data_IF_529894520025
#
_entry.id   IF_529894520025
#
_cell.length_a   1.000
_cell.length_b   1.000
_cell.length_c   1.000
_cell.angle_alpha   90.00
_cell.angle_beta   90.00
_cell.angle_gamma   90.00
#
_symmetry.space_group_name_H-M   'P 1'
#
loop_
_entity.id
_entity.type
_entity.pdbx_description
1 polymer ?
#
# COMPACT_ATOMS: atom_id res chain seq x y z
N UNK A 1 -23.52 4.88 -15.03
CA UNK A 1 -23.63 3.60 -14.07
C UNK A 1 -23.89 3.59 -12.73
N UNK A 2 -24.99 2.53 -12.44
CA UNK A 2 -25.35 3.23 -10.66
C UNK A 2 -24.03 2.64 -9.77
N UNK A 3 -23.56 3.28 -8.55
CA UNK A 3 -23.04 3.23 -7.37
C UNK A 3 -22.94 1.47 -6.95
N UNK A 4 -24.48 1.18 -6.78
CA UNK A 4 -25.07 -0.09 -6.78
C UNK A 4 -24.48 -0.84 -7.89
N UNK A 5 -24.56 -0.76 -8.74
CA UNK A 5 -24.03 -2.29 -9.94
C UNK A 5 -22.50 -2.15 -10.20
N UNK A 6 -21.75 -1.57 -9.61
CA UNK A 6 -20.32 -1.35 -9.88
C UNK A 6 -20.09 -1.92 -8.35
N UNK A 7 -20.68 -1.72 -7.61
CA UNK A 7 -20.35 -2.91 -6.02
C UNK A 7 -20.60 -4.35 -6.29
N UNK A 8 -21.98 -4.40 -6.55
CA UNK A 8 -22.57 -5.77 -6.83
C UNK A 8 -21.25 -6.93 -7.53
N UNK A 9 -20.77 -6.01 -8.86
CA UNK A 9 -19.64 -6.54 -9.90
C UNK A 9 -18.83 -6.61 -9.51
N UNK A 10 -18.14 -6.09 -8.39
CA UNK A 10 -16.65 -6.07 -7.67
C UNK A 10 -16.97 -7.18 -6.95
N UNK A 11 -17.73 -7.27 -5.97
CA UNK A 11 -18.13 -8.53 -5.11
C UNK A 11 -18.24 -9.66 -5.96
N UNK A 12 -19.10 -10.01 -6.96
CA UNK A 12 -19.18 -10.99 -8.02
C UNK A 12 -17.80 -11.54 -8.80
N UNK A 13 -17.26 -10.74 -8.81
CA UNK A 13 -15.88 -10.89 -9.49
C UNK A 13 -15.07 -11.59 -8.86
N UNK A 14 -14.68 -10.85 -7.45
CA UNK A 14 -13.60 -11.03 -6.32
C UNK A 14 -13.98 -12.35 -5.91
N UNK A 15 -15.66 -12.68 -5.38
CA UNK A 15 -16.24 -14.06 -5.10
C UNK A 15 -15.84 -15.28 -6.37
N UNK A 16 -15.49 -14.59 -7.50
CA UNK A 16 -15.72 -15.48 -8.59
C UNK A 16 -14.25 -15.70 -9.09
N UNK A 17 -12.98 -15.31 -8.54
CA UNK A 17 -11.82 -15.62 -8.85
C UNK A 17 -11.41 -16.66 -8.03
N UNK A 18 -11.05 -17.77 -9.23
CA UNK A 18 -10.19 -19.15 -9.30
C UNK A 18 -8.66 -18.85 -9.02
N UNK A 19 -8.32 -19.80 -8.41
CA UNK A 19 -7.15 -19.81 -8.33
C UNK A 19 -6.08 -18.23 -7.85
N UNK A 20 -6.79 -17.55 -7.62
CA UNK A 20 -6.59 -15.86 -7.02
C UNK A 20 -5.95 -15.15 -8.58
N UNK A 21 -6.73 -15.30 -9.25
CA UNK A 21 -7.00 -14.71 -10.71
C UNK A 21 -8.14 -13.51 -10.47
N UNK A 22 -7.92 -12.45 -10.05
CA UNK A 22 -8.59 -11.33 -9.70
C UNK A 22 -8.66 -10.11 -10.68
N UNK A 23 -7.61 -10.50 -12.03
CA UNK A 23 -7.66 -9.77 -12.96
C UNK A 23 -8.87 -8.55 -13.88
N UNK A 24 -10.04 -9.46 -13.55
CA UNK A 24 -11.36 -8.78 -14.40
C UNK A 24 -11.73 -7.88 -12.70
N UNK A 25 -11.55 -8.28 -11.48
CA UNK A 25 -12.16 -7.50 -10.08
C UNK A 25 -11.26 -6.30 -10.34
N UNK A 26 -9.67 -6.38 -10.31
CA UNK A 26 -9.09 -5.22 -10.61
C UNK A 26 -9.31 -4.09 -11.52
N UNK A 27 -9.68 -4.80 -12.56
CA UNK A 27 -9.88 -3.67 -13.72
C UNK A 27 -12.00 -3.01 -13.31
N UNK A 28 -12.62 -3.81 -12.46
CA UNK A 28 -13.32 -3.26 -11.79
C UNK A 28 -13.44 -1.98 -10.85
N UNK A 29 -11.82 -2.51 -10.23
CA UNK A 29 -12.07 -1.61 -8.86
C UNK A 29 -10.93 -0.46 -9.49
N UNK A 30 -10.68 -0.23 -10.52
CA UNK A 30 -9.30 0.84 -11.51
C UNK A 30 -10.60 1.92 -11.43
N UNK A 31 -11.49 1.86 -11.48
CA UNK A 31 -12.87 2.56 -12.13
C UNK A 31 -13.66 3.27 -10.88
N UNK A 32 -13.02 2.61 -9.76
CA UNK A 32 -13.60 2.98 -7.79
C UNK A 32 -12.72 3.75 -7.67
N UNK A 33 -13.28 4.65 -6.65
CA UNK A 33 -12.76 5.13 -5.25
C UNK A 33 -12.42 4.08 -4.63
N UNK A 34 -10.88 4.24 -3.99
CA UNK A 34 -10.49 3.45 -2.78
C UNK A 34 -11.31 3.55 -1.64
N UNK A 35 -12.15 4.28 -0.99
CA UNK A 35 -13.32 3.88 0.10
C UNK A 35 -14.09 3.48 -0.58
N UNK A 36 -14.59 3.41 -1.98
CA UNK A 36 -15.59 2.25 -2.16
C UNK A 36 -15.61 0.97 -2.57
N UNK A 37 -14.28 0.99 -2.93
CA UNK A 37 -13.67 -0.43 -2.89
C UNK A 37 -13.53 -1.26 -1.62
N UNK A 38 -13.29 -0.36 -0.50
CA UNK A 38 -13.03 -0.67 0.92
C UNK A 38 -14.40 -0.88 1.35
N UNK A 39 -15.26 -0.17 1.16
CA UNK A 39 -16.65 -0.50 1.74
C UNK A 39 -17.62 -1.45 1.44
N UNK A 40 -16.81 -2.14 0.47
CA UNK A 40 -17.37 -3.57 -0.32
C UNK A 40 -16.13 -4.44 0.11
N UNK A 41 -15.03 -4.52 0.42
CA UNK A 41 -14.48 -5.12 1.55
C UNK A 41 -14.53 -5.55 2.75
N UNK A 42 -15.02 -4.67 3.23
CA UNK A 42 -15.31 -4.25 4.55
C UNK A 42 -17.11 -5.25 5.05
N UNK A 43 -17.90 -4.53 4.28
CA UNK A 43 -19.24 -5.12 4.33
C UNK A 43 -19.40 -6.62 3.51
N UNK A 44 -18.77 -6.67 2.87
CA UNK A 44 -18.84 -8.19 1.79
C UNK A 44 -17.96 -9.35 1.82
N UNK A 45 -16.61 -8.77 1.75
CA UNK A 45 -15.89 -9.75 1.24
C UNK A 45 -15.54 -10.26 2.35
N UNK A 46 -14.82 -9.32 3.13
CA UNK A 46 -14.24 -10.03 4.50
C UNK A 46 -14.91 -10.48 5.38
N UNK A 47 -16.52 -10.39 5.45
CA UNK A 47 -17.80 -11.21 6.55
C UNK A 47 -17.56 -12.72 5.79
N UNK A 48 -17.62 -13.06 4.24
CA UNK A 48 -17.82 -14.19 3.92
C UNK A 48 -16.51 -14.82 3.83
N UNK A 49 -15.24 -14.02 3.41
CA UNK A 49 -14.01 -14.82 3.50
C UNK A 49 -13.13 -13.85 3.63
N UNK A 50 -12.09 -13.83 4.85
CA UNK A 50 -10.90 -12.73 5.32
C UNK A 50 -10.11 -13.06 4.06
N UNK A 51 -9.85 -14.58 4.23
CA UNK A 51 -8.54 -15.08 3.35
C UNK A 51 -8.75 -14.49 2.10
N UNK A 52 -9.90 -14.59 1.18
CA UNK A 52 -10.09 -13.99 0.02
C UNK A 52 -9.86 -12.51 0.00
N UNK A 53 -10.30 -11.69 0.74
CA UNK A 53 -10.22 -10.20 0.68
C UNK A 53 -8.48 -10.03 1.06
N UNK A 54 -7.96 -10.76 2.25
CA UNK A 54 -6.69 -10.53 2.14
C UNK A 54 -5.94 -10.73 0.25
N UNK A 55 -6.24 -12.17 -0.18
CA UNK A 55 -5.44 -11.99 -1.19
C UNK A 55 -5.63 -11.16 -2.13
N UNK A 56 -6.85 -10.31 -2.27
CA UNK A 56 -7.20 -9.46 -3.13
C UNK A 56 -7.16 -8.19 -2.62
N UNK A 57 -6.71 -7.51 -1.68
CA UNK A 57 -6.14 -6.67 -1.20
C UNK A 57 -4.45 -6.40 -1.45
N UNK A 58 -3.68 -7.87 -1.45
CA UNK A 58 -2.43 -7.81 -2.23
C UNK A 58 -2.29 -7.49 -3.41
N UNK A 59 -2.87 -7.98 -4.21
CA UNK A 59 -3.05 -7.72 -5.92
C UNK A 59 -3.51 -5.96 -6.26
N UNK A 60 -4.59 -6.07 -5.21
CA UNK A 60 -4.68 -4.62 -5.04
C UNK A 60 -4.10 -3.37 -5.12
N UNK A 61 -3.48 -3.84 -4.32
CA UNK A 61 -1.85 -2.80 -3.36
C UNK A 61 -1.30 -2.85 -4.67
N UNK A 62 -0.65 -3.69 -5.57
CA UNK A 62 0.42 -3.65 -6.71
C UNK A 62 -0.17 -3.02 -8.01
N UNK A 63 -1.31 -2.53 -8.21
CA UNK A 63 -1.94 -2.01 -9.02
C UNK A 63 -1.50 0.07 -8.85
N UNK A 64 -1.20 0.31 -7.51
CA UNK A 64 -1.02 1.53 -7.14
C UNK A 64 0.37 2.07 -7.58
N UNK A 65 0.21 3.33 -8.21
CA UNK A 65 1.99 4.24 -7.74
C UNK A 65 2.15 3.90 -6.52
N UNK A 66 3.43 4.14 -5.61
CA UNK A 66 3.75 4.17 -4.73
C UNK A 66 3.41 5.04 -3.57
N UNK A 67 2.83 6.05 -4.11
CA UNK A 67 2.39 7.37 -3.23
C UNK A 67 0.92 6.62 -3.09
N UNK A 68 -0.12 6.04 -4.04
CA UNK A 68 -1.37 5.77 -4.03
C UNK A 68 -1.60 4.73 -2.98
N UNK A 69 -0.47 3.71 -3.31
CA UNK A 69 -0.08 2.57 -2.51
C UNK A 69 -0.25 3.21 -1.41
N UNK A 70 0.94 3.73 -0.60
CA UNK A 70 0.52 4.09 0.51
C UNK A 70 -0.35 4.45 1.07
N UNK A 71 -0.99 5.65 0.63
CA UNK A 71 -2.77 5.82 0.99
C UNK A 71 -4.10 4.80 0.91
N UNK A 72 -4.33 3.79 -0.28
CA UNK A 72 -4.68 2.31 -0.28
C UNK A 72 -4.24 1.79 0.98
N UNK A 73 -3.01 1.16 1.03
CA UNK A 73 -2.72 0.53 2.67
C UNK A 73 -3.09 1.02 3.59
N UNK A 74 -3.07 2.25 4.12
CA UNK A 74 -3.29 2.92 5.44
C UNK A 74 -4.56 2.91 5.22
N UNK A 75 -5.95 3.23 4.53
CA UNK A 75 -6.96 3.47 4.36
C UNK A 75 -8.10 1.61 4.69
N UNK A 76 -6.84 0.81 4.27
CA UNK A 76 -7.45 -0.48 4.26
C UNK A 76 -6.91 -1.32 5.61
N UNK A 77 -5.69 -0.53 6.57
CA UNK A 77 -5.22 -1.03 7.74
C UNK A 77 -6.01 -1.58 8.55
N UNK A 78 -7.46 -0.81 9.15
CA UNK A 78 -7.85 -0.82 10.12
C UNK A 78 -9.07 -2.73 9.80
N UNK A 79 -9.04 -2.55 8.31
CA UNK A 79 -9.26 -4.27 7.94
C UNK A 79 -8.76 -5.49 8.99
N UNK A 80 -7.46 -5.23 9.36
CA UNK A 80 -6.95 -6.43 9.72
C UNK A 80 -6.45 -5.78 11.13
N UNK A 81 -6.45 -5.07 11.39
CA UNK A 81 -6.35 -4.44 13.08
C UNK A 81 -7.92 -4.73 13.98
N UNK A 82 -8.89 -4.32 13.15
CA UNK A 82 -10.45 -5.14 13.72
C UNK A 82 -10.50 -6.49 13.87
N UNK A 83 -10.05 -7.65 12.99
CA UNK A 83 -10.02 -8.86 13.07
C UNK A 83 -11.08 -8.96 11.77
N UNK A 84 -10.92 -7.79 10.63
CA UNK A 84 -12.18 -8.55 9.59
C UNK A 84 -11.60 -9.32 8.59
N UNK A 85 -9.70 -9.12 8.25
CA UNK A 85 -9.02 -9.86 7.96
C UNK A 85 -8.30 -10.84 8.97
N UNK A 86 -8.99 -11.88 9.40
CA UNK A 86 -8.41 -12.52 9.78
C UNK A 86 -7.46 -13.74 9.13
N UNK A 87 -6.26 -13.59 9.39
CA UNK A 87 -5.00 -14.53 9.12
C UNK A 87 -4.22 -14.27 10.01
N UNK A 88 -2.76 -15.14 10.16
CA UNK A 88 -1.61 -15.27 11.41
C UNK A 88 -0.92 -13.63 10.53
N UNK A 89 -0.74 -13.18 11.80
CA UNK A 89 0.19 -12.22 12.00
C UNK A 89 -0.41 -10.69 10.93
N UNK A 90 -1.58 -10.52 11.29
CA UNK A 90 -2.34 -9.90 10.21
C UNK A 90 -2.24 -8.46 10.72
N UNK A 91 -1.77 -7.79 11.72
CA UNK A 91 -1.41 -6.45 12.17
C UNK A 91 0.26 -6.15 11.97
N UNK A 92 0.91 -7.29 12.08
CA UNK A 92 2.32 -7.50 11.42
C UNK A 92 2.63 -7.06 10.27
N UNK A 93 1.50 -7.74 9.39
CA UNK A 93 1.75 -7.59 8.13
C UNK A 93 1.32 -6.45 7.40
N UNK A 94 0.71 -5.72 7.89
CA UNK A 94 -0.41 -4.62 7.27
C UNK A 94 0.58 -3.47 7.86
N UNK A 95 1.03 -3.37 9.16
CA UNK A 95 2.56 -2.65 9.64
C UNK A 95 3.69 -3.08 8.64
N UNK A 96 4.06 -4.02 8.45
CA UNK A 96 5.04 -4.15 7.52
C UNK A 96 4.68 -3.67 5.77
N UNK A 97 3.64 -3.63 5.75
CA UNK A 97 3.20 -3.15 4.43
C UNK A 97 3.34 -1.63 4.58
N UNK A 98 3.00 -1.14 5.65
CA UNK A 98 2.92 0.45 5.65
C UNK A 98 4.21 0.87 5.72
N UNK A 99 5.18 0.21 6.25
CA UNK A 99 6.45 0.37 6.26
C UNK A 99 6.73 0.59 4.71
N UNK A 100 7.35 -0.43 3.86
CA UNK A 100 7.47 -0.75 2.63
C UNK A 100 7.04 0.21 1.51
N UNK A 101 5.64 0.46 1.93
CA UNK A 101 5.15 1.82 0.85
C UNK A 101 5.25 3.01 1.19
N UNK A 102 5.27 3.35 2.61
CA UNK A 102 5.88 4.25 3.04
C UNK A 102 7.34 4.94 2.57
N UNK A 103 8.15 3.76 2.73
CA UNK A 103 9.75 3.85 2.17
C UNK A 103 9.92 4.14 0.12
N UNK A 104 8.74 3.42 -0.41
CA UNK A 104 8.33 3.63 -1.50
C UNK A 104 7.94 5.01 -2.17
N UNK A 105 6.78 5.44 -1.33
CA UNK A 105 6.38 6.98 -1.58
C UNK A 105 7.55 7.86 -1.48
N UNK A 106 8.44 7.79 0.02
CA UNK A 106 9.07 8.51 -0.15
C UNK A 106 10.37 9.01 -1.03
N UNK A 107 10.53 7.61 -1.75
CA UNK A 107 11.39 7.56 -2.98
C UNK A 107 10.76 8.07 -3.98
N UNK A 108 9.47 7.88 -4.58
CA UNK A 108 8.65 8.29 -5.77
C UNK A 108 8.94 9.79 -5.12
N UNK A 109 8.45 11.16 -4.40
CA UNK A 109 8.37 12.05 -3.72
C UNK A 109 9.91 12.41 -4.05
N UNK A 110 10.91 12.62 -3.82
CA UNK A 110 12.54 12.50 -3.89
C UNK A 110 12.54 12.45 -5.26
N UNK A 111 12.20 11.34 -6.18
CA UNK A 111 12.27 11.37 -7.50
C UNK A 111 12.15 12.59 -8.47
N UNK A 112 11.24 12.69 -8.34
CA UNK A 112 9.97 13.49 -8.54
C UNK A 112 10.70 15.39 -8.10
N UNK A 113 10.80 15.42 -6.91
CA UNK A 113 11.55 16.99 -6.52
C UNK A 113 12.87 17.21 -7.18
N UNK A 114 13.92 15.73 -7.45
CA UNK A 114 14.79 15.71 -7.74
C UNK A 114 15.06 16.41 -9.70
N UNK A 115 13.76 15.08 -10.39
CA UNK A 115 13.39 15.60 -11.56
C UNK A 115 13.42 17.33 -11.93
N UNK A 116 12.78 18.08 -11.26
CA UNK A 116 12.54 19.29 -10.93
C UNK A 116 14.05 20.27 -11.02
N UNK A 117 15.38 19.69 -10.84
CA UNK A 117 17.05 20.44 -10.06
C UNK A 117 16.98 21.42 -11.53
N UNK A 118 16.53 21.35 -12.73
CA UNK A 118 17.15 22.28 -13.64
C UNK A 118 16.36 23.12 -14.18
N UNK A 119 14.99 22.81 -13.55
CA UNK A 119 13.91 24.53 -13.30
C UNK A 119 14.46 25.44 -12.75
N UNK A 120 15.44 25.24 -11.96
CA UNK A 120 16.82 26.64 -11.46
C UNK A 120 17.34 27.62 -12.32
N UNK A 121 17.66 27.12 -13.35
CA UNK A 121 17.84 27.17 -14.58
C UNK A 121 16.97 28.12 -15.42
N UNK A 122 15.68 28.31 -15.39
CA UNK A 122 14.79 28.50 -15.84
C UNK A 122 14.72 29.81 -15.75
N UNK A 123 14.57 30.87 -17.05
CA UNK A 123 14.29 32.17 -16.67
C UNK A 123 12.95 32.66 -16.32
N UNK A 124 12.04 31.78 -16.87
CA UNK A 124 10.83 31.89 -16.44
C UNK A 124 10.50 31.17 -14.73
N UNK A 125 11.08 30.46 -14.11
CA UNK A 125 10.68 30.01 -12.82
C UNK A 125 11.17 31.53 -12.02
N UNK A 126 10.41 31.48 -10.68
CA UNK A 126 10.39 32.23 -9.64
C UNK A 126 11.67 32.10 -8.67
N UNK A 127 12.25 30.82 -8.49
CA UNK A 127 13.06 30.32 -7.74
C UNK A 127 14.36 30.12 -8.80
N UNK A 128 15.22 30.42 -8.03
CA UNK A 128 16.88 30.00 -9.11
C UNK A 128 17.59 28.86 -8.11
N UNK A 129 18.82 28.74 -8.77
CA UNK A 129 19.93 27.48 -7.97
C UNK A 129 20.30 27.58 -6.91
N UNK A 130 19.90 28.41 -5.66
CA UNK A 130 20.06 28.58 -4.94
C UNK A 130 18.89 27.85 -3.70
N UNK A 131 18.01 27.95 -4.20
CA UNK A 131 16.70 27.47 -3.65
C UNK A 131 16.56 25.72 -4.14
N UNK A 132 16.76 25.65 -5.48
CA UNK A 132 17.57 24.22 -5.68
C UNK A 132 17.93 23.45 -4.87
N UNK A 133 19.49 24.12 -5.05
CA UNK A 133 20.09 23.11 -3.67
C UNK A 133 19.64 23.41 -2.50
N UNK A 134 19.16 24.30 -2.04
CA UNK A 134 18.46 23.60 -0.58
C UNK A 134 17.14 22.70 -0.62
N UNK A 135 16.36 22.51 -1.55
CA UNK A 135 15.32 21.72 -1.93
C UNK A 135 16.45 19.98 -1.81
N UNK A 136 17.21 19.92 -2.56
CA UNK A 136 18.10 19.10 -3.02
C UNK A 136 18.98 18.21 -1.27
N UNK A 137 19.19 19.02 -0.49
CA UNK A 137 19.54 18.61 0.95
C UNK A 137 19.02 18.11 1.61
N UNK A 138 17.46 18.38 1.46
CA UNK A 138 16.58 18.32 2.26
C UNK A 138 15.94 16.76 1.61
N UNK A 139 16.12 16.59 0.33
CA UNK A 139 15.29 15.44 -0.18
C UNK A 139 16.57 14.09 -0.55
N UNK A 140 17.94 14.46 -0.05
CA UNK A 140 18.85 13.83 -0.61
C UNK A 140 18.96 12.35 0.77
N UNK A 141 19.99 12.66 1.44
CA UNK A 141 20.68 12.24 3.01
C UNK A 141 19.64 11.78 3.57
N UNK A 142 19.09 12.88 3.89
CA UNK A 142 17.44 12.94 4.89
C UNK A 142 17.11 11.48 4.51
N UNK A 143 16.53 11.86 3.63
CA UNK A 143 14.93 10.63 2.93
C UNK A 143 15.94 9.66 2.89
N UNK A 144 16.70 9.63 2.09
CA UNK A 144 17.69 8.14 1.89
C UNK A 144 17.95 7.46 3.22
N UNK A 145 17.99 8.18 4.01
CA UNK A 145 18.33 7.35 5.80
C UNK A 145 16.75 6.88 6.00
N UNK A 146 15.86 7.90 5.45
CA UNK A 146 13.98 7.52 6.52
C UNK A 146 13.75 5.81 5.32
N UNK A 147 14.48 6.03 4.37
CA UNK A 147 14.29 4.76 3.40
C UNK A 147 14.59 3.50 3.92
N UNK A 148 15.66 3.97 4.59
CA UNK A 148 16.59 2.34 5.00
C UNK A 148 16.54 2.19 5.86
N UNK A 149 16.10 2.97 7.03
CA UNK A 149 14.98 2.76 8.20
C UNK A 149 13.66 2.27 8.45
N UNK A 150 13.18 2.39 7.25
CA UNK A 150 11.43 1.94 6.99
C UNK A 150 12.13 0.24 6.18
N UNK A 151 12.53 0.28 5.62
CA UNK A 151 12.98 -1.19 5.05
C UNK A 151 13.21 -2.17 6.33
N UNK A 152 14.69 -1.37 6.84
CA UNK A 152 14.80 -2.32 8.18
C UNK A 152 13.77 -2.52 9.20
N UNK A 153 13.19 -1.71 9.61
CA UNK A 153 12.38 -2.14 10.02
C UNK A 153 11.22 -3.09 10.09
N UNK A 154 10.62 -2.81 8.21
CA UNK A 154 9.82 -3.95 8.02
C UNK A 154 10.47 -5.50 7.81
N UNK A 155 11.84 -5.52 7.90
CA UNK A 155 12.84 -6.84 7.90
C UNK A 155 12.62 -7.48 9.27
N UNK A 156 12.67 -6.48 10.26
CA UNK A 156 12.94 -6.25 11.62
C UNK A 156 11.64 -7.40 12.16
N UNK A 157 10.55 -6.89 11.26
CA UNK A 157 8.74 -7.42 11.94
C UNK A 157 8.95 -8.79 11.35
N UNK A 158 9.66 -8.75 10.04
CA UNK A 158 9.17 -10.25 9.66
C UNK A 158 10.04 -11.62 10.04
N UNK A 159 11.20 -10.94 10.91
CA UNK A 159 11.81 -12.00 11.96
C UNK A 159 11.40 -12.23 12.99
N UNK A 160 10.75 -11.19 13.55
CA UNK A 160 9.15 -11.61 14.77
C UNK A 160 8.74 -12.39 14.22
N UNK A 161 7.34 -11.81 13.19
CA UNK A 161 6.86 -12.73 12.82
C UNK A 161 7.13 -14.35 12.77
N UNK A 162 8.29 -14.87 12.14
CA UNK A 162 8.54 -15.76 11.69
C UNK A 162 9.40 -16.67 13.17
N UNK A 163 9.96 -15.53 13.87
CA UNK A 163 10.38 -16.85 15.23
C UNK A 163 8.59 -17.19 16.09
N UNK A 164 7.87 -16.10 16.03
CA UNK A 164 6.88 -16.28 16.46
C UNK A 164 5.74 -17.27 15.84
N UNK A 165 5.87 -17.93 14.72
CA UNK A 165 5.66 -19.13 14.15
C UNK A 165 6.35 -20.09 14.35
N UNK A 166 7.72 -20.66 14.47
CA UNK A 166 8.80 -21.32 15.11
C UNK A 166 7.99 -21.85 16.73
N UNK A 167 7.75 -20.29 17.51
CA UNK A 167 7.57 -20.92 19.19
C UNK A 167 6.34 -21.89 18.91
N UNK A 168 5.29 -21.82 18.33
CA UNK A 168 3.97 -21.84 18.07
C UNK A 168 4.10 -23.37 17.78
N UNK A 169 4.50 -24.16 16.44
CA UNK A 169 5.28 -25.12 16.22
C UNK A 169 5.69 -26.01 17.08
N UNK A 170 6.92 -25.73 18.11
CA UNK A 170 7.32 -26.53 19.03
C UNK A 170 6.76 -26.94 20.22
N UNK A 171 5.73 -25.97 20.66
CA UNK A 171 4.27 -26.39 21.78
C UNK A 171 3.27 -26.88 20.94
N UNK A 172 3.03 -27.37 19.90
CA UNK A 172 2.10 -28.37 19.40
C UNK A 172 2.18 -29.87 19.35
#
# INVERSE_FOLDING_TARGET
MSRSDSKARLIQAISASLHDDFSDALKIADDMSISLVIEVLEEEIAPADSTLCHRFIEQWLECFDPVQRLAASMEVSHLYVLDLVDIPHAEDIILSRTLNNGAGAIEALRSEVLSNRDLGRNPDSSFGLKFVKALEAEVSAPLETAIDRLHSHSEQLGVLMQRADEETEDQG
#
